data_IF_406354171104
#
_entry.id   IF_406354171104
#
_cell.length_a   1.000
_cell.length_b   1.000
_cell.length_c   1.000
_cell.angle_alpha   90.00
_cell.angle_beta   90.00
_cell.angle_gamma   90.00
#
_symmetry.space_group_name_H-M   'P 1'
#
loop_
_entity.id
_entity.type
_entity.pdbx_description
1 polymer ?
#
# COMPACT_ATOMS: atom_id res chain seq x y z
N UNK A 1 10.61 -10.24 -1.16
CA UNK A 1 11.45 -11.23 -0.36
C UNK A 1 12.71 -11.14 -0.89
N UNK A 2 13.57 -11.09 -0.08
CA UNK A 2 15.14 -11.39 0.09
C UNK A 2 15.20 -12.99 0.54
N UNK A 3 16.56 -13.09 0.23
CA UNK A 3 17.14 -14.65 0.74
C UNK A 3 18.43 -14.20 1.25
N UNK A 4 18.62 -14.92 2.83
CA UNK A 4 20.55 -15.01 2.76
C UNK A 4 20.89 -16.54 2.51
N UNK A 5 20.08 -17.44 1.92
CA UNK A 5 20.33 -18.79 1.68
C UNK A 5 21.46 -19.26 0.27
N UNK A 6 22.48 -19.42 0.92
CA UNK A 6 23.55 -19.63 -0.49
C UNK A 6 22.92 -19.98 -1.71
N UNK A 7 22.40 -21.37 -1.53
CA UNK A 7 22.26 -22.05 -2.82
C UNK A 7 20.97 -21.56 -3.39
N UNK A 8 20.15 -20.43 -2.44
CA UNK A 8 18.81 -20.00 -2.87
C UNK A 8 18.87 -18.38 -3.65
N UNK A 9 20.07 -18.10 -2.92
CA UNK A 9 20.26 -16.31 -3.20
C UNK A 9 20.77 -16.08 -4.86
N UNK A 10 20.05 -15.23 -5.41
CA UNK A 10 20.54 -14.39 -6.72
C UNK A 10 21.17 -13.40 -6.04
N UNK A 11 22.60 -13.20 -6.48
CA UNK A 11 22.99 -11.77 -5.90
C UNK A 11 22.22 -10.73 -6.99
N UNK A 12 21.89 -9.52 -6.16
CA UNK A 12 21.74 -8.13 -6.89
C UNK A 12 22.67 -7.62 -7.30
N UNK A 13 22.49 -7.66 -8.93
CA UNK A 13 22.63 -7.22 -10.08
C UNK A 13 22.39 -5.79 -10.64
N UNK A 14 23.29 -4.79 -11.23
CA UNK A 14 23.59 -3.86 -11.46
C UNK A 14 22.59 -3.64 -12.99
N UNK A 15 21.48 -2.98 -12.79
CA UNK A 15 20.11 -3.19 -13.94
C UNK A 15 20.70 -2.04 -15.04
N UNK A 16 20.27 -2.76 -15.71
CA UNK A 16 20.06 -1.85 -17.31
C UNK A 16 19.84 -0.95 -16.93
N UNK A 17 20.37 0.60 -17.78
CA UNK A 17 19.91 1.59 -18.02
C UNK A 17 19.91 2.36 -16.09
N UNK A 18 20.99 1.57 -15.19
CA UNK A 18 21.13 2.03 -14.33
C UNK A 18 21.91 3.64 -13.97
N UNK A 19 21.09 4.71 -13.40
CA UNK A 19 21.39 6.23 -13.12
C UNK A 19 22.02 6.20 -11.86
N UNK A 20 23.07 6.44 -11.30
CA UNK A 20 23.66 6.91 -10.21
C UNK A 20 22.88 7.90 -9.16
N UNK A 21 21.78 9.06 -10.02
CA UNK A 21 21.76 9.90 -9.73
C UNK A 21 19.80 9.77 -9.52
N UNK A 22 19.23 8.98 -9.98
CA UNK A 22 18.36 8.21 -9.32
C UNK A 22 18.35 7.85 -8.04
N UNK A 23 19.65 7.99 -6.74
CA UNK A 23 20.01 7.32 -5.75
C UNK A 23 20.35 8.85 -4.81
N UNK A 24 20.26 9.45 -5.82
CA UNK A 24 21.83 10.81 -5.01
C UNK A 24 21.30 11.18 -3.97
N UNK A 25 19.35 11.11 -3.38
CA UNK A 25 19.13 11.30 -1.99
C UNK A 25 19.54 10.10 -1.16
N UNK A 26 19.77 9.15 -1.68
CA UNK A 26 19.99 7.86 -0.99
C UNK A 26 21.86 8.18 -0.12
N UNK A 27 22.62 8.66 -1.02
CA UNK A 27 23.92 8.51 -0.70
C UNK A 27 24.16 10.09 -0.20
N UNK A 28 23.64 11.00 0.03
CA UNK A 28 23.67 12.42 0.30
C UNK A 28 22.99 11.74 1.27
N UNK A 29 22.21 11.36 2.00
CA UNK A 29 21.83 10.68 2.85
C UNK A 29 22.35 10.08 4.46
N UNK A 30 23.24 9.04 3.40
CA UNK A 30 24.59 8.80 4.11
C UNK A 30 25.65 9.43 4.36
N UNK A 31 26.03 10.27 3.20
CA UNK A 31 27.31 11.37 3.65
C UNK A 31 26.45 11.87 4.78
N UNK A 32 25.58 12.73 4.78
CA UNK A 32 25.25 13.69 5.88
C UNK A 32 25.26 12.86 7.22
N UNK A 33 24.69 12.11 7.25
CA UNK A 33 25.10 11.24 8.63
C UNK A 33 26.04 11.62 9.69
N UNK A 34 26.00 12.10 11.06
CA UNK A 34 26.76 12.63 11.96
C UNK A 34 26.74 11.25 12.98
N UNK A 35 27.69 10.78 12.77
CA UNK A 35 27.69 9.45 13.89
C UNK A 35 27.98 8.21 13.18
N UNK A 36 27.90 7.10 13.96
CA UNK A 36 27.89 5.48 13.73
C UNK A 36 26.78 5.46 13.12
N UNK A 37 27.35 4.74 11.64
CA UNK A 37 26.26 3.99 10.73
C UNK A 37 24.88 2.98 11.11
N UNK A 38 26.00 2.53 12.20
CA UNK A 38 24.90 1.14 12.99
C UNK A 38 23.62 2.09 13.69
N UNK A 39 23.59 3.23 14.06
CA UNK A 39 22.69 3.91 14.75
C UNK A 39 21.81 4.87 13.82
N UNK A 40 22.52 5.27 12.41
CA UNK A 40 21.99 6.04 11.79
C UNK A 40 20.03 5.56 11.69
N UNK A 41 19.54 3.95 12.22
CA UNK A 41 18.26 4.54 12.00
C UNK A 41 17.67 3.62 13.02
N UNK A 42 16.45 4.11 13.61
CA UNK A 42 16.04 3.52 15.00
C UNK A 42 15.25 2.35 15.35
N UNK A 43 14.76 1.68 14.04
CA UNK A 43 13.52 0.29 14.21
C UNK A 43 13.70 -0.31 12.82
N UNK A 44 13.53 -1.75 12.96
CA UNK A 44 14.19 -2.69 12.21
C UNK A 44 15.88 -2.84 12.11
N UNK A 45 16.28 -3.09 10.86
CA UNK A 45 17.83 -2.86 10.45
C UNK A 45 17.91 -1.55 10.56
N UNK A 46 19.16 -1.16 11.22
CA UNK A 46 19.93 0.15 12.08
C UNK A 46 20.79 0.76 10.84
N UNK A 47 21.17 0.35 10.07
CA UNK A 47 22.25 0.43 8.68
C UNK A 47 21.60 0.45 7.49
N UNK A 48 20.27 -0.09 7.16
CA UNK A 48 19.49 0.24 6.03
C UNK A 48 18.13 0.77 5.94
N UNK A 49 17.51 1.51 4.94
CA UNK A 49 16.61 1.75 5.04
C UNK A 49 15.18 1.50 4.64
N UNK A 50 14.96 -0.36 5.01
CA UNK A 50 14.29 -1.33 4.78
C UNK A 50 13.67 -1.89 6.14
N UNK A 51 12.52 -2.39 6.09
CA UNK A 51 12.36 -3.44 7.05
C UNK A 51 12.75 -4.61 6.02
N UNK A 52 13.25 -5.92 6.75
CA UNK A 52 13.49 -6.92 6.27
C UNK A 52 12.93 -8.02 7.57
N UNK A 53 12.06 -8.32 7.57
CA UNK A 53 11.09 -8.75 8.82
C UNK A 53 11.31 -10.57 8.12
N UNK A 54 11.81 -11.14 8.68
CA UNK A 54 11.72 -12.74 8.81
C UNK A 54 11.26 -13.73 8.45
N UNK A 55 10.80 -14.12 7.55
CA UNK A 55 10.07 -15.21 7.26
C UNK A 55 10.79 -16.29 7.47
N UNK A 56 9.65 -18.04 7.54
CA UNK A 56 10.44 -19.27 7.15
C UNK A 56 11.11 -19.67 5.80
N UNK A 57 12.19 -20.31 6.25
CA UNK A 57 12.89 -21.00 5.27
C UNK A 57 14.17 -20.02 4.69
N UNK A 58 14.62 -18.96 5.63
CA UNK A 58 15.70 -17.99 5.26
C UNK A 58 15.05 -16.75 4.32
N UNK A 59 13.58 -16.62 4.20
CA UNK A 59 13.23 -15.53 3.31
C UNK A 59 13.05 -13.94 4.22
N UNK A 60 12.37 -13.20 3.67
CA UNK A 60 11.75 -11.99 4.57
C UNK A 60 10.66 -11.59 3.45
N UNK A 61 9.67 -10.89 4.51
CA UNK A 61 9.10 -10.18 4.15
C UNK A 61 10.03 -8.52 3.63
N UNK A 62 10.63 -7.80 3.04
CA UNK A 62 10.96 -6.96 2.99
C UNK A 62 9.66 -5.75 2.30
N UNK A 63 10.07 -4.74 3.08
CA UNK A 63 8.58 -3.72 3.37
C UNK A 63 9.39 -2.05 3.46
N UNK A 64 8.78 -0.74 2.87
CA UNK A 64 9.57 0.03 2.80
C UNK A 64 9.91 1.00 4.04
N UNK A 65 10.83 1.86 4.56
CA UNK A 65 11.23 2.62 5.84
C UNK A 65 11.51 4.16 5.53
N UNK A 66 11.51 4.68 6.18
CA UNK A 66 12.09 6.27 6.43
C UNK A 66 11.78 7.25 4.94
N UNK A 67 12.78 7.99 4.55
CA UNK A 67 11.98 8.73 3.43
C UNK A 67 13.01 8.10 2.32
N UNK A 68 13.92 7.18 2.04
CA UNK A 68 14.21 7.07 1.11
C UNK A 68 14.35 5.79 0.79
N UNK A 69 14.09 4.65 0.04
CA UNK A 69 13.56 3.53 0.42
C UNK A 69 13.01 1.94 -0.63
N UNK A 70 12.03 1.40 -0.64
CA UNK A 70 12.08 0.69 -2.08
C UNK A 70 10.40 1.13 -2.40
N UNK A 71 9.90 2.35 -1.77
CA UNK A 71 9.10 3.11 -3.04
C UNK A 71 9.52 4.25 -3.70
N UNK A 72 8.89 3.74 -5.16
CA UNK A 72 9.65 4.32 -6.43
C UNK A 72 8.28 5.61 -6.63
N UNK A 73 8.85 6.53 -5.31
CA UNK A 73 7.56 7.75 -4.87
C UNK A 73 7.21 8.59 -6.04
N UNK A 74 6.48 8.86 -6.50
CA UNK A 74 5.30 9.51 -7.59
C UNK A 74 5.20 8.85 -8.63
N UNK A 75 5.94 7.56 -9.27
CA UNK A 75 5.71 6.56 -10.30
C UNK A 75 4.77 5.92 -10.39
N UNK A 76 3.62 6.09 -9.23
CA UNK A 76 2.41 5.37 -9.72
C UNK A 76 1.04 5.91 -10.24
N UNK A 77 1.05 7.39 -10.84
CA UNK A 77 0.07 8.41 -11.15
C UNK A 77 -0.66 7.83 -12.29
N UNK A 78 0.26 7.11 -13.52
CA UNK A 78 -0.81 7.16 -14.64
C UNK A 78 -1.02 5.56 -14.88
N UNK A 79 -0.40 4.42 -13.64
CA UNK A 79 -0.76 3.30 -13.56
C UNK A 79 -2.61 2.91 -13.73
N UNK A 80 -3.03 3.13 -13.09
CA UNK A 80 -4.77 3.27 -12.99
C UNK A 80 -5.47 3.56 -14.73
N UNK A 81 -4.90 4.33 -15.65
CA UNK A 81 -5.14 4.62 -16.69
C UNK A 81 -4.32 4.40 -17.70
N UNK A 82 -3.22 3.90 -17.42
CA UNK A 82 -2.42 3.08 -18.44
C UNK A 82 -3.08 2.42 -18.62
N UNK A 83 -2.94 1.77 -20.57
CA UNK A 83 -3.10 0.79 -21.34
C UNK A 83 -2.04 -0.45 -20.30
N UNK A 84 -2.26 -1.87 -21.50
CA UNK A 84 -1.68 -3.03 -20.92
C UNK A 84 -0.15 -2.78 -21.31
N UNK A 85 0.43 -1.94 -21.92
CA UNK A 85 1.81 -1.87 -22.28
C UNK A 85 2.11 -1.05 -21.34
N UNK A 86 1.86 0.18 -21.27
CA UNK A 86 2.35 1.39 -20.56
C UNK A 86 2.49 0.69 -18.59
N UNK A 87 1.20 -0.40 -18.52
CA UNK A 87 1.43 -0.97 -17.23
C UNK A 87 2.82 -2.05 -17.09
N UNK A 88 3.16 -2.61 -18.53
CA UNK A 88 3.94 -3.19 -18.19
C UNK A 88 5.54 -2.38 -18.52
N UNK A 89 5.80 -1.66 -18.78
CA UNK A 89 6.75 -0.21 -18.84
C UNK A 89 6.32 0.39 -17.45
N UNK A 90 5.42 0.61 -16.52
CA UNK A 90 5.61 1.16 -15.26
C UNK A 90 6.27 -0.35 -14.51
N UNK A 91 5.70 -1.32 -14.56
CA UNK A 91 6.01 -2.64 -14.08
C UNK A 91 7.46 -2.63 -14.14
N UNK A 92 8.05 -2.57 -15.20
CA UNK A 92 9.39 -3.11 -15.12
C UNK A 92 10.41 -1.58 -14.47
N UNK A 93 9.79 -0.53 -15.25
CA UNK A 93 10.51 0.96 -14.20
C UNK A 93 10.72 1.10 -12.54
N UNK A 94 9.87 0.34 -11.84
CA UNK A 94 9.51 -0.25 -10.52
C UNK A 94 10.78 -0.90 -10.44
N UNK A 95 10.49 -2.40 -11.26
CA UNK A 95 11.51 -3.33 -10.62
C UNK A 95 13.08 -2.31 -11.04
N UNK A 96 13.18 -1.91 -12.13
CA UNK A 96 14.63 -1.54 -12.11
C UNK A 96 14.87 -0.59 -11.00
N UNK A 97 14.27 0.46 -10.48
CA UNK A 97 14.28 1.79 -9.61
C UNK A 97 14.71 0.53 -8.14
N UNK A 98 13.79 -0.90 -7.92
CA UNK A 98 14.23 -1.53 -6.52
C UNK A 98 15.71 -1.98 -6.98
N UNK A 99 16.09 -2.88 -7.82
CA UNK A 99 16.72 -3.62 -8.31
C UNK A 99 18.12 -2.59 -8.26
N UNK A 100 17.88 -1.42 -8.49
CA UNK A 100 19.38 -0.28 -8.52
C UNK A 100 19.24 -0.02 -6.96
N UNK A 101 18.31 0.35 -6.56
CA UNK A 101 17.99 0.51 -4.94
C UNK A 101 19.12 -0.58 -4.05
N UNK A 102 19.03 -1.41 -4.27
CA UNK A 102 19.98 -2.60 -3.60
C UNK A 102 21.08 -3.00 -4.30
N UNK A 103 21.48 -2.74 -5.37
CA UNK A 103 22.53 -2.96 -6.45
C UNK A 103 23.33 -1.32 -5.66
N UNK A 104 22.72 -0.08 -5.20
CA UNK A 104 23.71 0.97 -4.71
C UNK A 104 24.28 0.77 -3.63
N UNK A 105 23.38 0.23 -2.63
CA UNK A 105 23.64 -0.01 -1.22
C UNK A 105 24.46 -0.90 -0.99
N UNK A 106 24.66 -2.30 -1.98
CA UNK A 106 25.63 -3.48 -2.10
C UNK A 106 26.74 -3.19 -2.12
N UNK A 107 26.52 -1.77 -3.23
CA UNK A 107 28.09 -2.35 -4.21
C UNK A 107 28.97 -0.27 -4.32
N UNK A 108 28.11 0.37 -3.86
CA UNK A 108 28.33 2.00 -4.37
C UNK A 108 29.47 2.32 -3.71
N UNK A 109 30.61 2.77 -4.20
CA UNK A 109 31.70 3.27 -2.72
C UNK A 109 31.41 4.41 -2.28
N UNK A 110 30.04 5.35 -2.31
CA UNK A 110 29.73 6.39 -1.36
C UNK A 110 28.88 5.77 0.01
N UNK A 111 28.44 4.45 -0.33
CA UNK A 111 27.76 3.78 0.75
C UNK A 111 29.25 3.60 1.77
N UNK A 112 28.90 3.46 3.30
CA UNK A 112 29.86 2.65 3.86
C UNK A 112 29.78 1.50 3.91
N UNK A 113 30.96 0.96 3.94
CA UNK A 113 31.40 -0.51 4.09
C UNK A 113 30.81 -1.37 4.49
N UNK A 114 30.20 -0.91 6.07
CA UNK A 114 29.49 -1.79 6.88
C UNK A 114 27.71 -2.14 6.02
N UNK A 115 27.70 -1.18 6.00
CA UNK A 115 25.85 -1.16 4.89
C UNK A 115 26.68 -2.25 3.00
N UNK A 116 27.32 -2.06 2.69
CA UNK A 116 27.66 -2.59 1.85
C UNK A 116 27.62 -4.74 2.42
N UNK A 117 28.57 -4.65 3.26
CA UNK A 117 28.63 -5.72 3.62
C UNK A 117 27.67 -6.61 4.15
N UNK A 118 26.45 -5.85 4.64
CA UNK A 118 25.61 -6.36 5.35
C UNK A 118 24.87 -6.46 4.06
N UNK A 119 24.58 -5.57 3.05
CA UNK A 119 23.29 -5.67 2.00
C UNK A 119 24.05 -6.63 1.01
N UNK A 120 25.29 -6.92 0.83
CA UNK A 120 25.77 -7.84 -0.13
C UNK A 120 26.04 -9.32 0.48
N UNK A 121 25.09 -9.64 1.43
CA UNK A 121 24.30 -10.73 2.31
C UNK A 121 22.90 -11.14 1.56
N UNK A 122 22.34 -10.53 1.27
CA UNK A 122 20.83 -10.55 0.83
C UNK A 122 21.30 -10.85 -0.90
N UNK A 123 19.63 -11.26 -1.58
CA UNK A 123 19.98 -11.47 -2.83
C UNK A 123 18.32 -11.75 -2.93
N UNK A 124 17.88 -11.82 -4.55
CA UNK A 124 16.83 -12.27 -5.08
C UNK A 124 16.17 -13.80 -4.49
N UNK A 125 15.10 -14.55 -4.84
CA UNK A 125 15.24 -15.74 -4.29
C UNK A 125 15.21 -16.47 -5.80
N UNK A 126 15.53 -17.85 -5.61
CA UNK A 126 15.60 -18.60 -6.83
C UNK A 126 14.11 -19.51 -7.11
N UNK A 127 13.50 -19.85 -5.93
CA UNK A 127 12.43 -20.55 -5.78
C UNK A 127 11.14 -19.74 -5.85
N UNK A 128 11.15 -18.42 -5.59
CA UNK A 128 10.03 -17.73 -4.83
C UNK A 128 9.10 -17.24 -6.29
N UNK A 129 9.57 -17.02 -7.60
CA UNK A 129 9.19 -16.63 -8.47
C UNK A 129 9.40 -16.92 -9.85
N UNK A 130 8.65 -16.83 -10.54
CA UNK A 130 8.94 -17.37 -12.33
C UNK A 130 9.81 -16.82 -13.22
N UNK A 131 10.43 -16.15 -12.56
CA UNK A 131 11.44 -15.19 -13.31
C UNK A 131 12.41 -15.69 -13.04
N UNK A 132 13.68 -15.79 -14.05
CA UNK A 132 14.84 -16.29 -13.72
C UNK A 132 16.03 -15.34 -12.93
N UNK A 133 15.67 -14.38 -12.52
CA UNK A 133 16.05 -13.08 -11.83
C UNK A 133 15.79 -12.93 -10.89
N UNK A 134 14.67 -14.21 -10.16
CA UNK A 134 14.19 -14.05 -8.50
C UNK A 134 13.42 -12.59 -8.42
N UNK A 135 12.99 -11.96 -9.11
CA UNK A 135 12.10 -11.11 -9.28
C UNK A 135 10.40 -11.30 -9.54
N UNK A 136 9.25 -10.47 -8.26
CA UNK A 136 7.96 -10.25 -8.46
C UNK A 136 7.96 -9.73 -9.77
N UNK A 137 6.73 -10.37 -10.76
CA UNK A 137 6.40 -9.92 -11.84
C UNK A 137 5.19 -8.72 -11.70
N UNK A 138 4.52 -8.89 -10.56
CA UNK A 138 3.07 -8.17 -9.91
C UNK A 138 3.42 -7.13 -9.05
N UNK A 139 2.92 -5.39 -9.41
CA UNK A 139 3.02 -5.09 -8.37
C UNK A 139 2.10 -5.28 -7.55
N UNK A 140 2.10 -4.81 -6.33
CA UNK A 140 1.20 -4.49 -5.08
C UNK A 140 0.65 -3.38 -4.97
N UNK A 141 -0.92 -3.35 -5.74
CA UNK A 141 -1.74 -1.94 -5.90
C UNK A 141 -2.58 -2.32 -4.63
N UNK A 142 -2.55 -1.55 -3.84
CA UNK A 142 -3.08 -0.94 -2.36
C UNK A 142 -4.45 0.03 -2.94
N UNK A 143 -4.20 0.90 -3.98
CA UNK A 143 -5.02 1.80 -4.33
C UNK A 143 -5.06 2.12 -6.09
N UNK A 144 -6.37 2.83 -6.42
CA UNK A 144 -6.39 2.90 -7.82
C UNK A 144 -7.62 3.41 -7.74
N UNK A 145 -8.47 3.47 -9.29
CA UNK A 145 -10.10 4.25 -9.28
C UNK A 145 -10.67 3.76 -7.84
N UNK A 146 -11.71 4.79 -7.62
CA UNK A 146 -12.43 4.62 -6.45
C UNK A 146 -13.79 4.69 -6.83
N UNK A 147 -14.98 4.33 -6.74
CA UNK A 147 -16.43 4.56 -6.95
C UNK A 147 -16.61 5.80 -6.19
N UNK A 148 -17.53 7.20 -6.98
CA UNK A 148 -18.06 8.02 -6.28
C UNK A 148 -19.52 7.80 -6.04
N UNK A 149 -19.97 7.79 -4.48
CA UNK A 149 -20.99 7.41 -4.33
C UNK A 149 -21.90 9.03 -3.63
N UNK A 150 -23.09 8.63 -3.71
CA UNK A 150 -24.04 9.59 -2.68
C UNK A 150 -23.23 10.12 -0.79
N UNK A 151 -23.06 8.71 -0.87
CA UNK A 151 -22.05 9.18 0.41
C UNK A 151 -20.31 8.41 0.06
N UNK A 152 -19.34 9.53 1.07
CA UNK A 152 -17.93 9.37 0.82
C UNK A 152 -17.41 9.52 2.22
N UNK A 153 -16.77 8.37 2.52
CA UNK A 153 -16.37 8.32 3.59
C UNK A 153 -15.15 9.07 3.67
N UNK A 154 -14.75 9.83 4.82
CA UNK A 154 -13.92 10.78 4.88
C UNK A 154 -13.57 10.69 6.72
N UNK A 155 -12.17 11.47 6.36
CA UNK A 155 -11.50 11.43 7.32
C UNK A 155 -12.69 11.91 8.94
N UNK A 156 -13.49 12.50 8.77
CA UNK A 156 -14.29 12.82 9.73
C UNK A 156 -15.05 11.48 10.29
N UNK A 157 -15.13 10.81 9.68
CA UNK A 157 -15.88 8.94 9.73
C UNK A 157 -14.92 8.33 10.80
N UNK A 158 -13.44 8.42 10.15
CA UNK A 158 -12.04 7.59 10.71
C UNK A 158 -12.18 8.21 12.42
N UNK A 159 -12.11 9.61 12.29
CA UNK A 159 -12.34 10.35 13.85
C UNK A 159 -13.53 10.68 14.31
N UNK A 160 -15.08 9.76 13.62
CA UNK A 160 -15.90 9.68 14.70
C UNK A 160 -16.67 11.18 14.83
N UNK A 161 -16.03 12.29 13.99
CA UNK A 161 -16.71 13.53 14.07
C UNK A 161 -18.33 13.34 13.35
N UNK A 162 -18.10 12.25 12.22
CA UNK A 162 -19.47 12.25 11.90
C UNK A 162 -19.84 10.50 11.87
N UNK A 163 -20.55 9.85 12.19
CA UNK A 163 -21.31 8.63 12.09
C UNK A 163 -22.61 8.45 10.76
N UNK A 164 -22.13 7.40 10.49
CA UNK A 164 -23.28 7.30 9.11
C UNK A 164 -24.64 6.06 10.22
N UNK A 165 -25.39 6.98 9.79
CA UNK A 165 -26.78 5.63 9.99
C UNK A 165 -27.32 4.35 9.30
N UNK A 166 -26.06 4.30 8.49
CA UNK A 166 -26.40 2.59 7.77
C UNK A 166 -25.46 1.97 7.77
N UNK A 167 -24.65 1.05 9.02
CA UNK A 167 -23.30 0.47 9.09
C UNK A 167 -23.44 -1.03 8.12
N UNK A 168 -22.47 -1.32 7.82
CA UNK A 168 -22.57 -2.39 7.11
C UNK A 168 -20.96 -2.68 7.43
N UNK A 169 -20.25 -2.89 8.02
CA UNK A 169 -18.96 -3.15 8.64
C UNK A 169 -18.09 -2.28 9.27
N UNK A 170 -16.91 -2.32 10.07
CA UNK A 170 -16.37 -1.85 10.50
C UNK A 170 -14.98 -1.50 9.92
N UNK A 171 -14.39 -0.58 10.11
CA UNK A 171 -12.73 -0.64 10.15
C UNK A 171 -12.21 -0.01 11.67
N UNK A 172 -11.32 -0.04 11.68
CA UNK A 172 -10.57 0.22 12.90
C UNK A 172 -8.80 0.55 12.73
N UNK A 173 -8.35 0.16 11.49
CA UNK A 173 -7.03 0.84 11.56
C UNK A 173 -6.65 2.06 11.43
N UNK A 174 -5.06 2.44 11.92
CA UNK A 174 -4.90 4.38 11.29
C UNK A 174 -4.74 4.75 10.28
N UNK A 175 -4.91 5.85 10.00
CA UNK A 175 -4.96 6.34 8.41
C UNK A 175 -3.73 6.17 8.08
N UNK A 176 -3.25 5.41 7.43
CA UNK A 176 -2.29 5.33 6.64
C UNK A 176 -1.81 5.24 4.98
N UNK A 177 -0.99 6.45 5.07
CA UNK A 177 -0.01 6.77 3.49
C UNK A 177 1.18 6.75 3.91
N UNK A 178 2.03 6.39 2.68
CA UNK A 178 3.51 6.86 2.18
C UNK A 178 3.66 8.26 1.85
N UNK A 179 5.25 8.36 1.32
CA UNK A 179 5.17 9.53 0.89
C UNK A 179 4.62 9.63 -0.39
N UNK A 180 4.04 10.47 -0.87
CA UNK A 180 3.49 10.47 -2.31
C UNK A 180 4.10 11.38 -2.92
N UNK A 181 5.16 12.24 -2.93
CA UNK A 181 6.02 13.18 -3.65
C UNK A 181 7.22 13.55 -2.59
N UNK A 182 8.04 14.46 -3.43
CA UNK A 182 9.29 15.28 -2.91
C UNK A 182 9.15 16.50 -3.93
N UNK A 183 9.30 17.21 -3.07
CA UNK A 183 9.49 18.78 -3.84
C UNK A 183 10.82 19.39 -3.15
N UNK A 184 11.33 20.54 -3.54
CA UNK A 184 12.15 21.51 -3.10
C UNK A 184 11.85 22.62 -2.12
N UNK A 185 11.82 22.68 -0.92
CA UNK A 185 11.31 23.67 0.19
C UNK A 185 12.53 25.44 -0.37
N UNK A 186 11.54 26.29 -0.11
CA UNK A 186 12.19 27.52 -0.18
C UNK A 186 13.67 27.59 0.72
N UNK A 187 14.32 26.83 1.24
CA UNK A 187 15.61 26.97 1.36
C UNK A 187 16.17 26.16 0.94
N UNK A 188 16.01 25.39 -0.24
CA UNK A 188 16.26 24.49 -1.09
C UNK A 188 17.06 22.86 -0.39
N UNK A 189 16.63 22.29 0.51
CA UNK A 189 16.51 21.09 0.97
C UNK A 189 15.22 20.00 0.08
N UNK A 190 15.68 19.40 -0.20
CA UNK A 190 14.67 17.92 -0.56
C UNK A 190 13.83 17.59 0.71
N UNK A 191 12.07 17.66 -0.02
CA UNK A 191 10.97 17.58 1.81
C UNK A 191 9.94 16.27 1.05
N UNK A 192 10.04 15.20 1.95
CA UNK A 192 9.19 14.55 1.21
C UNK A 192 8.07 14.78 2.05
N UNK A 193 6.57 14.54 1.38
CA UNK A 193 5.50 15.02 2.12
C UNK A 193 4.27 13.73 1.48
N UNK A 194 3.39 13.81 2.60
CA UNK A 194 2.68 12.88 1.71
C UNK A 194 1.92 11.36 2.83
N UNK A 195 3.41 11.15 3.94
CA UNK A 195 3.23 10.36 5.27
C UNK A 195 2.34 10.64 5.76
N UNK A 196 0.85 9.92 6.14
CA UNK A 196 -0.07 10.17 7.30
C UNK A 196 0.49 8.66 8.38
N UNK A 197 0.39 8.54 9.34
CA UNK A 197 0.69 7.84 10.54
C UNK A 197 -0.65 7.80 11.94
N UNK A 198 -1.46 8.10 11.53
CA UNK A 198 -2.55 9.04 12.13
C UNK A 198 -3.49 7.70 13.14
N UNK A 199 -3.73 7.62 14.34
CA UNK A 199 -4.73 6.61 14.93
C UNK A 199 -6.01 7.57 14.84
N UNK A 200 -6.92 6.11 14.73
CA UNK A 200 -8.38 6.43 14.78
C UNK A 200 -8.57 6.02 16.35
N UNK A 201 -9.24 6.55 17.05
CA UNK A 201 -10.39 6.69 18.31
C UNK A 201 -10.46 5.24 18.75
N UNK A 202 -11.39 4.37 18.13
CA UNK A 202 -12.18 3.36 18.16
C UNK A 202 -12.95 2.82 16.83
N UNK A 203 -12.84 1.48 16.78
CA UNK A 203 -13.85 1.19 15.20
C UNK A 203 -14.99 2.14 14.89
N UNK A 204 -14.66 2.16 13.80
CA UNK A 204 -15.55 2.73 12.42
C UNK A 204 -16.62 2.54 11.95
N UNK A 205 -17.94 2.92 12.05
CA UNK A 205 -19.09 2.17 10.84
C UNK A 205 -18.73 3.07 9.73
N UNK A 206 -18.90 2.21 8.34
CA UNK A 206 -18.74 2.08 7.20
C UNK A 206 -20.08 2.24 6.54
N UNK A 207 -20.70 3.34 6.04
CA UNK A 207 -21.67 3.25 5.12
C UNK A 207 -22.64 2.54 4.36
N UNK A 208 -23.43 1.64 3.98
CA UNK A 208 -24.06 0.87 2.97
C UNK A 208 -23.84 1.96 1.83
N UNK A 209 -24.19 2.95 1.92
CA UNK A 209 -23.97 3.91 0.64
C UNK A 209 -22.91 4.16 -0.16
N UNK A 210 -21.91 3.93 0.71
CA UNK A 210 -20.47 4.12 0.38
C UNK A 210 -20.19 2.82 -0.42
N UNK A 211 -20.50 1.74 -0.64
CA UNK A 211 -20.63 0.34 -1.11
C UNK A 211 -21.29 0.60 -2.28
N UNK A 212 -22.59 0.94 -2.57
CA UNK A 212 -23.24 1.03 -3.86
C UNK A 212 -23.01 2.83 -4.42
N UNK A 213 -23.17 2.54 -5.93
CA UNK A 213 -22.89 3.72 -7.09
C UNK A 213 -23.95 4.38 -6.55
N UNK A 214 -24.14 5.53 -7.22
CA UNK A 214 -25.51 6.55 -7.52
C UNK A 214 -26.43 5.51 -8.00
N UNK A 215 -28.02 5.92 -8.15
CA UNK A 215 -28.99 5.33 -8.70
C UNK A 215 -29.08 5.33 -9.91
N UNK A 216 -28.58 6.80 -10.42
CA UNK A 216 -28.52 7.46 -11.97
C UNK A 216 -27.58 6.97 -12.86
N UNK A 217 -26.17 6.36 -11.91
CA UNK A 217 -25.51 5.72 -12.81
C UNK A 217 -25.60 3.99 -12.91
N UNK A 218 -26.28 3.56 -11.72
CA UNK A 218 -26.13 1.71 -11.96
C UNK A 218 -26.60 1.46 -10.63
N UNK A 219 -28.20 0.53 -10.85
CA UNK A 219 -29.00 0.33 -9.81
C UNK A 219 -28.52 -1.13 -9.33
N UNK A 220 -27.35 -1.77 -10.19
CA UNK A 220 -27.39 -3.10 -9.50
C UNK A 220 -26.05 -3.60 -9.52
N UNK A 221 -25.01 -2.66 -9.20
CA UNK A 221 -24.15 -3.02 -8.55
C UNK A 221 -23.53 -2.32 -6.89
N UNK A 222 -22.77 -3.52 -6.40
CA UNK A 222 -22.21 -3.42 -5.34
C UNK A 222 -20.63 -3.72 -5.07
N UNK A 223 -19.95 -2.50 -4.99
CA UNK A 223 -18.21 -2.17 -4.88
C UNK A 223 -17.78 -2.37 -3.67
N UNK A 224 -17.42 -3.10 -2.90
CA UNK A 224 -16.70 -3.55 -1.16
C UNK A 224 -15.60 -3.42 -1.46
N UNK A 225 -14.71 -3.32 -2.02
CA UNK A 225 -13.35 -2.78 -2.19
C UNK A 225 -12.77 -1.64 -3.04
N UNK A 226 -13.60 -1.13 -3.99
CA UNK A 226 -12.71 0.02 -4.47
C UNK A 226 -14.40 1.29 -4.14
N UNK A 227 -14.85 1.34 -2.42
CA UNK A 227 -15.78 1.76 -2.15
C UNK A 227 -15.68 3.50 -2.34
N UNK A 228 -16.83 4.22 -1.87
CA UNK A 228 -16.43 5.50 -2.15
C UNK A 228 -15.73 6.15 -0.41
N UNK A 229 -14.66 6.62 -1.03
CA UNK A 229 -14.18 7.27 0.14
C UNK A 229 -13.13 8.06 -0.38
N UNK A 230 -12.48 9.14 0.58
CA UNK A 230 -11.52 10.02 0.29
C UNK A 230 -10.26 9.37 0.67
N UNK A 231 -8.84 9.62 0.13
CA UNK A 231 -7.55 9.21 0.07
C UNK A 231 -7.31 8.70 1.58
N UNK A 232 -7.53 9.72 2.19
CA UNK A 232 -7.27 9.87 3.86
C UNK A 232 -7.92 8.17 4.45
N UNK A 233 -9.02 8.58 4.51
CA UNK A 233 -10.15 7.34 4.60
C UNK A 233 -9.72 6.10 4.27
N UNK A 234 -9.70 5.92 2.95
CA UNK A 234 -9.33 4.53 2.28
C UNK A 234 -8.06 3.74 3.15
N UNK A 235 -7.01 4.84 3.18
CA UNK A 235 -5.79 4.48 4.35
C UNK A 235 -6.49 3.53 5.04
N UNK A 236 -7.18 3.95 6.28
CA UNK A 236 -8.08 3.25 7.09
C UNK A 236 -8.77 2.05 6.79
N UNK A 237 -9.38 2.34 5.77
CA UNK A 237 -11.31 1.13 5.68
C UNK A 237 -9.96 -0.27 4.58
N UNK A 238 -8.57 0.00 3.94
CA UNK A 238 -8.52 -0.83 3.24
C UNK A 238 -7.63 -2.16 3.80
N UNK A 239 -8.27 -2.34 4.50
CA UNK A 239 -7.57 -3.92 5.37
C UNK A 239 -8.48 -4.83 4.61
N UNK A 240 -7.58 -5.90 4.88
CA UNK A 240 -8.54 -7.23 4.33
C UNK A 240 -9.38 -8.29 5.09
N UNK A 241 -8.97 -7.58 6.59
CA UNK A 241 -10.63 -8.37 7.34
C UNK A 241 -11.92 -7.04 6.67
N UNK A 242 -11.57 -6.02 6.58
CA UNK A 242 -12.39 -5.07 6.80
C UNK A 242 -13.28 -5.37 5.00
N UNK A 243 -12.36 -6.12 3.93
CA UNK A 243 -13.13 -6.13 2.52
C UNK A 243 -13.96 -7.40 2.73
N UNK A 244 -13.38 -8.41 3.56
CA UNK A 244 -14.42 -9.61 3.86
C UNK A 244 -15.23 -9.47 4.61
N UNK A 245 -15.63 -8.50 5.57
CA UNK A 245 -17.07 -8.09 5.90
C UNK A 245 -17.55 -7.53 5.00
N UNK A 246 -17.10 -6.44 4.06
CA UNK A 246 -17.58 -5.61 3.69
C UNK A 246 -18.61 -6.52 2.13
N UNK A 247 -17.59 -7.49 1.73
CA UNK A 247 -17.92 -8.29 0.75
C UNK A 247 -19.49 -9.63 1.29
N UNK A 248 -19.03 -9.64 2.43
CA UNK A 248 -20.59 -10.67 2.73
C UNK A 248 -21.88 -9.48 2.96
N UNK A 249 -21.37 -8.32 3.98
CA UNK A 249 -22.44 -7.29 3.38
C UNK A 249 -22.90 -7.03 2.24
N UNK A 250 -22.17 -6.91 0.54
CA UNK A 250 -22.48 -7.19 -0.43
C UNK A 250 -23.42 -7.61 -0.87
N UNK A 251 -22.68 -9.32 -0.44
CA UNK A 251 -23.62 -10.12 -1.32
C UNK A 251 -25.00 -10.44 -0.48
N UNK A 252 -24.89 -10.18 0.69
CA UNK A 252 -26.56 -9.87 1.73
C UNK A 252 -27.35 -8.96 0.87
N UNK A 253 -26.79 -7.84 0.91
CA UNK A 253 -27.33 -6.75 0.14
C UNK A 253 -28.41 -6.95 -1.47
N UNK A 254 -26.77 -7.27 -2.57
CA UNK A 254 -27.45 -8.51 -3.44
C UNK A 254 -28.77 -9.16 -3.46
N UNK A 255 -28.70 -10.21 -2.92
CA UNK A 255 -29.85 -11.24 -2.81
C UNK A 255 -30.73 -10.76 -2.24
N UNK A 256 -30.49 -9.93 -1.09
CA UNK A 256 -31.69 -9.12 -0.61
C UNK A 256 -32.93 -8.24 -1.57
N UNK A 257 -32.29 -7.07 -2.37
CA UNK A 257 -32.58 -6.52 -3.45
C UNK A 257 -33.01 -7.38 -4.42
N UNK A 258 -32.44 -8.53 -4.84
CA UNK A 258 -33.06 -9.34 -6.08
C UNK A 258 -34.55 -9.95 -5.60
N UNK A 259 -34.43 -10.66 -4.07
CA UNK A 259 -35.88 -11.02 -3.50
C UNK A 259 -36.78 -10.31 -3.66
N UNK A 260 -36.38 -8.81 -3.37
CA UNK A 260 -37.65 -7.72 -3.22
C UNK A 260 -38.01 -6.81 -4.58
N UNK A 261 -37.03 -7.28 -5.68
CA UNK A 261 -37.55 -6.88 -7.00
C UNK A 261 -36.76 -5.24 -6.82
N UNK A 262 -35.86 -5.25 -6.09
CA UNK A 262 -35.94 -3.58 -5.97
C UNK A 262 -34.45 -2.65 -6.63
N UNK A 263 -34.22 -1.72 -6.41
CA UNK A 263 -32.73 -1.27 -6.64
C UNK A 263 -32.02 -1.47 -5.25
N UNK A 264 -30.65 -1.48 -5.25
CA UNK A 264 -29.72 -1.44 -4.59
C UNK A 264 -29.91 -0.17 -3.23
N UNK A 265 -30.36 0.95 -4.10
CA UNK A 265 -30.46 2.10 -3.23
C UNK A 265 -31.82 2.02 -2.66
N UNK A 266 -32.78 1.31 -2.94
CA UNK A 266 -34.08 1.11 -3.04
C UNK A 266 -34.45 0.30 -1.31
N UNK A 267 -33.38 -0.59 -1.16
CA UNK A 267 -33.48 -1.88 -0.26
C UNK A 267 -33.50 -1.45 0.98
N UNK A 268 -34.70 -1.35 1.95
CA UNK A 268 -34.63 -1.02 3.00
C UNK A 268 -33.91 -1.39 4.50
N UNK A 269 -32.68 -0.59 4.44
CA UNK A 269 -31.42 -0.61 5.29
C UNK A 269 -32.12 -1.32 6.43
N UNK A 270 -33.11 -0.94 7.49
CA UNK A 270 -33.88 -2.01 8.49
C UNK A 270 -33.73 -3.12 8.23
N UNK A 271 -34.07 -3.68 7.08
CA UNK A 271 -34.04 -5.20 6.79
C UNK A 271 -32.45 -5.84 6.79
N UNK A 272 -31.85 -5.19 5.96
CA UNK A 272 -30.77 -5.40 5.97
C UNK A 272 -29.71 -5.63 7.17
N UNK A 273 -30.06 -4.74 8.06
CA UNK A 273 -29.21 -4.32 9.35
C UNK A 273 -29.51 -5.65 10.04
N UNK A 274 -31.43 -6.47 9.99
CA UNK A 274 -31.49 -7.63 10.79
C UNK A 274 -31.36 -8.33 10.32
N UNK A 275 -31.05 -8.69 8.74
CA UNK A 275 -29.57 -9.68 8.23
C UNK A 275 -28.87 -9.92 8.67
N UNK A 276 -28.18 -8.90 8.90
CA UNK A 276 -26.42 -8.95 8.87
C UNK A 276 -26.54 -8.89 10.51
N UNK A 277 -27.04 -8.67 11.18
CA UNK A 277 -27.50 -8.82 12.77
C UNK A 277 -27.33 -10.40 12.83
N UNK A 278 -28.55 -11.08 12.34
CA UNK A 278 -28.37 -12.60 12.49
C UNK A 278 -27.49 -13.46 11.96
N UNK A 279 -26.48 -12.62 10.82
CA UNK A 279 -25.17 -13.55 10.48
C UNK A 279 -24.17 -13.02 11.83
N UNK A 280 -24.45 -12.34 12.46
CA UNK A 280 -23.85 -12.49 13.86
C UNK A 280 -22.74 -11.14 13.32
N UNK A 281 -22.86 -10.20 12.63
CA UNK A 281 -21.80 -8.97 12.06
C UNK A 281 -22.49 -8.06 13.33
N UNK A 282 -21.40 -7.22 13.80
CA UNK A 282 -21.23 -5.81 14.58
C UNK A 282 -21.35 -4.96 13.86
N UNK A 283 -21.86 -4.00 14.12
CA UNK A 283 -21.34 -2.35 13.70
C UNK A 283 -21.56 -1.12 14.88
#
# INVERSE_FOLDING_TARGET
CLTDHPDNRIPFTKPEGYDELDYELLLRNYEAHDGPVNEMYSYGASTVPWINSRMPNRKTDTNNKYGFSTDYIGRNYDYPEASYAERDRIREEHRNYQMGLFWTLANNPRIPAIVRDEVAQWGTSKDEFERADGWQQQLYIREARRMISDYVMTQFNCEQLHICDDPVGLAAYGMDSHNVQRYVDANGYVQNEGNVECHVPKPFPISYKSIIPKENECTNLVVPVCLSASHIAFGSIRMEPVFMVLGQSAATAACMAIDEACHLQNLPYQKLRIQLQRDRQRF
#
